data_IF_744191519723
#
_entry.id   IF_744191519723
#
_cell.length_a   1.000
_cell.length_b   1.000
_cell.length_c   1.000
_cell.angle_alpha   90.00
_cell.angle_beta   90.00
_cell.angle_gamma   90.00
#
_symmetry.space_group_name_H-M   'P 1'
#
loop_
_entity.id
_entity.type
_entity.pdbx_description
1 polymer ?
#
# COMPACT_ATOMS: atom_id res chain seq x y z
N UNK A 1 -9.45 34.28 -35.30
CA UNK A 1 -9.07 35.37 -33.62
C UNK A 1 -9.45 36.76 -35.05
N UNK A 2 -10.37 36.56 -35.10
CA UNK A 2 -11.24 37.85 -35.70
C UNK A 2 -11.58 39.15 -35.28
N UNK A 3 -11.14 38.94 -33.95
CA UNK A 3 -11.62 40.14 -32.91
C UNK A 3 -10.10 41.45 -32.73
N UNK A 4 -9.15 41.41 -33.70
CA UNK A 4 -8.09 41.87 -33.60
C UNK A 4 -7.38 42.27 -35.00
N UNK A 5 -7.49 43.75 -35.07
CA UNK A 5 -7.13 44.45 -36.58
C UNK A 5 -5.52 44.86 -36.38
N UNK A 6 -4.38 43.92 -37.77
CA UNK A 6 -3.39 44.13 -37.21
C UNK A 6 -3.34 45.31 -38.32
N UNK A 7 -3.83 46.26 -38.64
CA UNK A 7 -3.31 47.32 -39.76
C UNK A 7 -4.21 48.09 -39.39
N UNK A 8 -4.77 48.30 -38.32
CA UNK A 8 -5.47 49.79 -37.73
C UNK A 8 -4.88 51.18 -37.19
N UNK A 9 -4.65 51.83 -37.48
CA UNK A 9 -4.01 53.22 -37.44
C UNK A 9 -3.98 53.73 -36.44
N UNK A 10 -5.50 53.92 -35.98
CA UNK A 10 -6.02 54.60 -34.52
C UNK A 10 -5.97 53.62 -33.09
N UNK A 11 -6.13 51.84 -33.76
CA UNK A 11 -5.87 51.33 -32.12
C UNK A 11 -4.65 50.08 -32.69
N UNK A 12 -3.66 50.50 -31.47
CA UNK A 12 -2.31 49.61 -31.59
C UNK A 12 -2.72 48.13 -30.64
N UNK A 13 -1.91 47.17 -31.23
CA UNK A 13 -2.11 46.20 -30.97
C UNK A 13 -2.18 45.83 -29.38
N UNK A 14 -1.49 46.67 -28.50
CA UNK A 14 -1.55 46.81 -27.15
C UNK A 14 -2.81 47.45 -26.42
N UNK A 15 -3.26 48.26 -27.32
CA UNK A 15 -4.86 48.40 -26.49
C UNK A 15 -5.65 47.51 -26.62
N UNK A 16 -5.77 46.97 -28.36
CA UNK A 16 -6.75 45.97 -28.52
C UNK A 16 -6.63 44.80 -27.44
N UNK A 17 -5.10 44.29 -27.22
CA UNK A 17 -4.87 43.24 -26.29
C UNK A 17 -5.61 43.90 -24.90
N UNK A 18 -5.34 45.17 -24.37
CA UNK A 18 -5.46 45.17 -23.03
C UNK A 18 -7.34 45.89 -23.38
N UNK A 19 -7.97 45.78 -23.99
CA UNK A 19 -9.51 46.52 -24.68
C UNK A 19 -10.38 44.86 -24.63
N UNK A 20 -9.21 43.92 -25.15
CA UNK A 20 -10.05 41.90 -24.89
C UNK A 20 -9.30 41.47 -23.23
N UNK A 21 -9.33 42.56 -22.79
CA UNK A 21 -8.69 41.60 -21.68
C UNK A 21 -7.25 40.28 -21.17
N UNK A 22 -6.36 40.25 -22.77
CA UNK A 22 -5.84 39.33 -22.95
C UNK A 22 -4.35 39.73 -23.50
N UNK A 23 -3.17 38.82 -22.71
CA UNK A 23 -2.17 39.67 -23.10
C UNK A 23 -1.27 39.61 -24.46
N UNK A 24 -0.96 40.68 -24.40
CA UNK A 24 -0.72 41.19 -25.62
C UNK A 24 0.73 39.78 -26.42
N UNK A 25 1.16 39.79 -25.71
CA UNK A 25 1.95 38.35 -25.48
C UNK A 25 1.69 36.77 -26.53
N UNK A 26 -0.11 36.54 -26.20
CA UNK A 26 -0.45 35.26 -26.53
C UNK A 26 -0.98 35.87 -28.12
N UNK A 27 -1.07 37.70 -28.65
CA UNK A 27 -1.67 37.51 -29.81
C UNK A 27 -0.51 37.10 -30.81
N UNK A 28 0.78 36.96 -30.77
CA UNK A 28 1.50 36.85 -31.53
C UNK A 28 1.79 34.94 -31.54
N UNK A 29 1.39 34.40 -30.46
CA UNK A 29 1.52 33.17 -30.84
C UNK A 29 0.56 32.03 -31.12
N UNK A 30 1.16 31.90 -32.18
CA UNK A 30 0.71 30.77 -33.46
C UNK A 30 0.93 29.32 -32.99
N UNK A 31 -0.07 28.84 -32.42
CA UNK A 31 -0.55 27.41 -32.20
C UNK A 31 0.36 26.55 -32.83
N UNK A 32 1.36 25.69 -32.95
CA UNK A 32 1.87 24.64 -33.11
C UNK A 32 1.13 23.42 -33.51
N UNK A 33 0.28 23.06 -34.25
CA UNK A 33 -0.13 21.84 -34.06
C UNK A 33 1.02 20.48 -33.85
N UNK A 34 0.52 19.96 -33.18
CA UNK A 34 1.55 18.39 -32.74
C UNK A 34 1.91 17.88 -33.90
N UNK A 35 3.28 17.48 -33.98
CA UNK A 35 4.00 16.73 -35.06
C UNK A 35 3.38 15.30 -35.31
N UNK A 36 3.40 15.13 -37.22
CA UNK A 36 2.72 13.63 -36.99
C UNK A 36 3.10 12.71 -35.92
N UNK A 37 4.72 12.86 -35.62
CA UNK A 37 5.44 11.81 -34.80
C UNK A 37 4.55 11.91 -33.16
N UNK A 38 4.18 13.09 -32.91
CA UNK A 38 4.00 13.18 -31.36
C UNK A 38 2.31 12.27 -31.55
N UNK A 39 1.39 13.08 -32.47
CA UNK A 39 0.29 11.64 -32.46
C UNK A 39 0.54 10.38 -32.73
N UNK A 40 1.75 9.92 -33.90
CA UNK A 40 1.91 8.17 -33.77
C UNK A 40 2.40 8.00 -32.23
N UNK A 41 2.77 8.47 -31.24
CA UNK A 41 3.33 7.97 -30.61
C UNK A 41 2.50 8.21 -29.22
N UNK A 42 1.42 9.29 -29.07
CA UNK A 42 0.06 9.00 -28.51
C UNK A 42 -0.69 7.91 -28.79
N UNK A 43 -1.73 8.00 -30.17
CA UNK A 43 -1.71 6.56 -30.46
C UNK A 43 -1.43 5.35 -29.74
N UNK A 44 0.02 5.24 -30.02
CA UNK A 44 0.67 4.20 -29.37
C UNK A 44 0.58 3.51 -27.84
N UNK A 45 0.56 4.55 -27.08
CA UNK A 45 0.44 4.87 -25.85
C UNK A 45 -1.15 4.55 -25.73
N UNK A 46 -1.82 4.94 -26.27
CA UNK A 46 -3.37 4.87 -26.16
C UNK A 46 -3.51 2.86 -26.52
N UNK A 47 -3.29 2.63 -27.60
CA UNK A 47 -3.25 1.29 -28.00
C UNK A 47 -2.97 0.21 -26.64
N UNK A 48 -1.26 0.52 -26.22
CA UNK A 48 -0.70 0.11 -24.84
C UNK A 48 -1.46 0.40 -23.97
N UNK A 49 -2.08 1.26 -23.24
CA UNK A 49 -2.38 1.35 -21.91
C UNK A 49 -4.10 0.63 -22.31
N UNK A 50 -5.08 0.75 -23.34
CA UNK A 50 -6.20 0.23 -23.70
C UNK A 50 -6.04 -1.09 -23.31
N UNK A 51 -5.27 -1.93 -24.00
CA UNK A 51 -5.06 -3.37 -23.85
C UNK A 51 -4.23 -3.71 -22.16
N UNK A 52 -3.82 -2.65 -21.72
CA UNK A 52 -3.08 -2.94 -20.21
C UNK A 52 -2.99 -1.78 -19.09
N UNK A 53 -4.32 -1.41 -18.79
CA UNK A 53 -4.63 -0.49 -17.94
C UNK A 53 -3.77 0.07 -16.84
N UNK A 54 -2.97 -0.79 -15.88
CA UNK A 54 -2.55 -1.09 -14.89
C UNK A 54 -0.57 -0.93 -15.44
N UNK A 55 -0.77 -0.37 -16.78
CA UNK A 55 0.65 0.34 -16.94
C UNK A 55 0.99 1.48 -16.65
N UNK A 56 1.90 1.78 -16.14
CA UNK A 56 2.71 3.23 -16.07
C UNK A 56 3.69 3.57 -17.07
N UNK A 57 3.69 4.54 -17.17
CA UNK A 57 5.01 5.56 -17.99
C UNK A 57 6.34 4.86 -18.06
N UNK A 58 6.87 3.87 -17.15
CA UNK A 58 7.94 3.15 -16.78
C UNK A 58 8.11 2.19 -17.70
N UNK A 59 6.69 1.06 -17.36
CA UNK A 59 6.47 0.24 -18.67
C UNK A 59 6.13 0.47 -20.13
N UNK A 60 4.82 1.72 -20.36
CA UNK A 60 5.01 1.90 -21.82
C UNK A 60 5.95 2.62 -22.29
N UNK A 61 6.78 3.24 -21.64
CA UNK A 61 8.25 3.38 -22.22
C UNK A 61 9.26 2.28 -22.47
N UNK A 62 9.37 1.27 -22.07
CA UNK A 62 10.07 -0.17 -21.94
C UNK A 62 9.28 -0.14 -23.44
N UNK A 63 7.98 -0.69 -23.61
CA UNK A 63 7.23 -1.31 -24.81
C UNK A 63 7.41 -0.90 -25.67
N UNK A 64 7.46 0.39 -25.70
CA UNK A 64 7.81 1.94 -26.89
C UNK A 64 8.74 1.57 -27.41
N UNK A 65 10.06 1.16 -26.69
CA UNK A 65 11.47 1.35 -27.23
C UNK A 65 11.54 0.01 -28.08
N UNK A 66 10.91 -0.90 -27.00
CA UNK A 66 11.01 -2.61 -28.06
C UNK A 66 10.25 -2.33 -29.43
N UNK A 67 9.31 -1.65 -29.57
CA UNK A 67 8.58 -1.30 -30.73
C UNK A 67 9.38 -0.40 -31.52
N UNK A 68 10.85 -0.27 -30.95
CA UNK A 68 11.48 0.57 -31.76
C UNK A 68 10.86 2.41 -31.79
N UNK A 69 10.52 2.93 -30.76
CA UNK A 69 10.26 4.14 -30.61
C UNK A 69 10.82 4.59 -29.39
N UNK A 70 12.14 5.25 -29.85
CA UNK A 70 13.24 5.48 -28.46
C UNK A 70 12.92 6.78 -27.67
N UNK A 71 12.03 6.86 -26.89
CA UNK A 71 11.55 8.45 -26.34
C UNK A 71 12.04 8.02 -24.79
N UNK A 72 12.16 9.59 -24.39
CA UNK A 72 12.66 9.72 -22.58
C UNK A 72 11.29 9.37 -22.13
N UNK A 73 10.96 8.98 -21.04
CA UNK A 73 10.46 8.61 -19.83
C UNK A 73 9.41 9.30 -19.52
N UNK A 74 9.93 10.78 -19.74
CA UNK A 74 9.27 12.61 -19.01
C UNK A 74 8.44 12.66 -20.32
N UNK A 75 8.46 12.64 -21.13
CA UNK A 75 7.84 12.56 -22.88
C UNK A 75 6.68 11.66 -22.72
N UNK A 76 7.06 10.58 -22.42
CA UNK A 76 5.92 9.37 -22.15
C UNK A 76 5.01 9.99 -20.88
N UNK A 77 5.07 9.81 -20.10
CA UNK A 77 4.42 10.91 -19.06
C UNK A 77 3.80 11.98 -18.67
N UNK A 78 4.21 13.17 -20.22
CA UNK A 78 3.43 14.09 -20.38
C UNK A 78 2.60 14.01 -21.14
N UNK A 79 2.64 12.98 -22.22
CA UNK A 79 1.82 12.34 -23.34
C UNK A 79 0.56 11.87 -22.19
N UNK A 80 0.93 11.20 -21.34
CA UNK A 80 0.02 10.39 -20.68
C UNK A 80 -0.71 11.20 -19.91
N UNK A 81 -0.37 12.53 -19.21
CA UNK A 81 -1.06 13.78 -18.06
C UNK A 81 -1.49 14.02 -19.48
N UNK A 82 -1.27 14.60 -20.82
CA UNK A 82 -1.99 15.38 -21.56
C UNK A 82 -3.07 14.64 -22.02
N UNK A 83 -2.84 13.01 -22.19
CA UNK A 83 -4.34 12.46 -22.97
C UNK A 83 -5.46 12.01 -21.51
N UNK A 84 -5.30 12.67 -20.14
CA UNK A 84 -5.67 11.81 -19.38
C UNK A 84 -5.68 10.22 -18.53
N UNK A 85 -4.57 9.81 -19.53
CA UNK A 85 -4.37 8.55 -19.29
C UNK A 85 -3.40 8.51 -18.07
N UNK A 86 -3.71 7.54 -16.62
CA UNK A 86 -3.39 6.84 -15.21
C UNK A 86 -3.14 5.47 -14.98
N UNK A 87 -2.46 4.81 -14.76
CA UNK A 87 -2.11 3.55 -14.45
C UNK A 87 -3.39 3.11 -13.22
N UNK A 88 -4.02 2.20 -13.68
CA UNK A 88 -4.93 2.11 -12.68
C UNK A 88 -4.14 0.75 -11.86
N UNK A 89 -3.99 1.10 -10.27
CA UNK A 89 -3.64 -0.08 -9.73
C UNK A 89 -4.59 -0.12 -8.03
N UNK A 90 -4.30 -1.04 -7.33
CA UNK A 90 -4.89 -0.82 -6.34
C UNK A 90 -4.55 0.15 -5.36
N UNK A 91 -4.97 1.15 -4.49
CA UNK A 91 -4.25 2.20 -3.75
C UNK A 91 -4.06 1.33 -2.35
N UNK A 92 -3.06 2.58 -2.03
CA UNK A 92 -2.85 1.81 -0.21
C UNK A 92 -3.83 1.68 0.33
N UNK A 93 -3.92 0.96 1.22
CA UNK A 93 -4.58 0.32 2.86
C UNK A 93 -6.05 -0.15 1.67
N UNK A 94 -5.29 -1.44 1.03
CA UNK A 94 -6.68 -2.71 1.21
C UNK A 94 -7.09 -3.07 2.06
N UNK A 95 -6.81 -3.16 3.22
CA UNK A 95 -7.14 -3.89 4.35
C UNK A 95 -7.48 -2.46 5.00
N UNK A 96 -8.93 -2.56 4.81
CA UNK A 96 -9.58 -1.09 5.98
C UNK A 96 -10.23 -2.14 7.15
N UNK A 97 -8.87 -1.62 8.13
CA UNK A 97 -9.72 -2.03 9.28
C UNK A 97 -10.97 -2.24 10.16
N UNK A 98 -11.25 -3.67 9.83
CA UNK A 98 -13.33 -3.65 10.59
C UNK A 98 -13.37 -3.09 12.38
N UNK A 99 -13.76 -1.70 12.13
CA UNK A 99 -13.42 -0.81 13.10
C UNK A 99 -14.29 -1.40 14.88
N UNK A 100 -15.20 -2.46 14.68
CA UNK A 100 -15.54 -3.66 15.33
C UNK A 100 -14.73 -4.53 16.73
N UNK A 101 -14.00 -4.42 16.40
CA UNK A 101 -12.41 -5.03 16.96
C UNK A 101 -12.40 -4.67 18.17
N UNK A 102 -12.04 -4.70 19.28
CA UNK A 102 -11.32 -4.06 20.32
C UNK A 102 -10.03 -3.91 20.23
N UNK A 103 -9.43 -2.49 20.52
CA UNK A 103 -8.41 -1.72 20.30
C UNK A 103 -7.07 -2.27 21.51
N UNK A 104 -6.46 -3.35 21.74
CA UNK A 104 -5.68 -3.48 22.93
C UNK A 104 -4.33 -2.60 22.37
N UNK A 105 -3.17 -1.81 23.42
CA UNK A 105 -2.78 -0.96 23.37
C UNK A 105 -1.68 -2.10 23.11
N UNK A 106 0.00 -1.00 22.49
CA UNK A 106 1.08 -1.90 22.52
C UNK A 106 1.43 -1.28 23.75
N UNK A 107 1.81 -2.37 24.53
CA UNK A 107 2.46 -1.95 26.19
C UNK A 107 3.60 -2.05 26.18
N UNK A 108 4.49 -2.84 24.76
CA UNK A 108 6.34 -2.79 24.93
C UNK A 108 6.87 -1.95 24.63
N UNK A 109 6.18 -0.44 24.75
CA UNK A 109 7.24 0.53 24.26
C UNK A 109 8.12 1.02 25.27
N UNK A 110 9.42 0.40 25.30
CA UNK A 110 10.36 1.43 26.71
C UNK A 110 10.41 0.55 27.64
N UNK A 111 9.88 -0.79 27.38
CA UNK A 111 9.31 -1.52 28.57
C UNK A 111 11.02 -2.27 28.61
N UNK A 112 11.56 -2.51 29.40
CA UNK A 112 13.17 -3.27 29.59
C UNK A 112 12.90 -4.58 30.33
N UNK A 113 12.96 -5.94 29.94
CA UNK A 113 12.80 -6.73 30.17
C UNK A 113 13.69 -7.45 31.10
N UNK A 114 13.48 -7.77 32.63
CA UNK A 114 14.42 -8.17 33.38
C UNK A 114 14.33 -9.41 34.16
N UNK A 115 13.63 -10.47 33.94
CA UNK A 115 12.91 -11.58 33.97
C UNK A 115 12.17 -12.67 33.44
N UNK A 116 12.08 -13.64 33.95
CA UNK A 116 11.31 -14.68 32.54
C UNK A 116 9.59 -14.14 33.25
N UNK A 117 9.09 -14.70 32.67
CA UNK A 117 7.74 -14.54 32.52
C UNK A 117 6.95 -13.32 32.80
N UNK A 118 8.15 -11.80 32.34
CA UNK A 118 7.56 -10.72 32.01
C UNK A 118 6.68 -10.62 30.69
N UNK A 119 7.28 -10.62 29.92
CA UNK A 119 6.28 -11.12 28.68
C UNK A 119 6.77 -11.96 27.50
N UNK A 120 5.58 -12.82 27.33
CA UNK A 120 5.60 -13.80 26.50
C UNK A 120 5.08 -13.46 24.76
N UNK A 121 5.70 -14.15 23.93
CA UNK A 121 4.75 -13.22 22.66
C UNK A 121 4.19 -14.91 21.88
N UNK A 122 3.11 -14.48 21.22
CA UNK A 122 2.81 -15.49 20.01
C UNK A 122 2.99 -15.14 18.73
N UNK A 123 3.23 -16.19 18.19
CA UNK A 123 2.98 -15.88 16.73
C UNK A 123 2.80 -17.11 15.64
N UNK A 124 2.28 -16.91 14.53
CA UNK A 124 2.00 -18.21 13.34
C UNK A 124 2.63 -17.75 12.11
N UNK A 125 3.76 -18.81 12.21
CA UNK A 125 4.30 -18.59 10.86
C UNK A 125 3.86 -20.43 9.54
N UNK A 126 4.30 -20.55 8.57
CA UNK A 126 3.77 -21.32 7.87
C UNK A 126 5.29 -22.54 7.58
N UNK A 127 5.55 -23.67 7.84
CA UNK A 127 6.62 -24.48 7.40
C UNK A 127 6.30 -25.17 5.93
N UNK A 128 7.04 -24.98 4.89
CA UNK A 128 6.98 -25.16 3.66
C UNK A 128 7.41 -26.89 3.82
N UNK A 129 6.54 -27.82 3.23
CA UNK A 129 6.77 -29.26 3.35
C UNK A 129 6.69 -29.55 1.78
N UNK A 130 7.23 -30.47 1.35
CA UNK A 130 7.58 -30.82 -0.13
C UNK A 130 6.75 -30.65 -0.98
N UNK A 131 5.02 -31.29 -0.64
CA UNK A 131 3.75 -31.29 -1.13
C UNK A 131 2.75 -30.77 -0.46
N UNK A 132 2.69 -29.95 0.45
CA UNK A 132 1.97 -29.06 1.31
C UNK A 132 3.01 -28.13 2.15
N UNK A 133 1.93 -27.65 3.06
CA UNK A 133 2.53 -26.57 4.31
C UNK A 133 1.71 -27.16 5.55
N UNK A 134 2.71 -26.76 6.81
CA UNK A 134 1.65 -27.26 8.18
C UNK A 134 2.15 -25.13 9.16
N UNK A 135 1.16 -24.91 9.48
CA UNK A 135 0.83 -23.85 10.46
C UNK A 135 1.96 -24.25 12.18
N UNK A 136 2.58 -23.12 12.31
CA UNK A 136 3.55 -23.64 13.37
C UNK A 136 2.76 -22.41 14.22
N UNK A 137 2.25 -22.76 15.35
CA UNK A 137 1.68 -21.64 16.36
C UNK A 137 3.23 -21.42 17.02
N UNK A 138 4.40 -20.77 17.75
CA UNK A 138 4.73 -20.91 19.24
C UNK A 138 4.63 -19.55 20.01
N UNK A 139 4.36 -20.15 21.51
CA UNK A 139 4.74 -18.87 22.19
C UNK A 139 6.27 -18.67 23.32
N UNK A 140 6.69 -17.53 22.79
CA UNK A 140 8.14 -17.85 23.61
C UNK A 140 7.93 -16.86 24.95
N UNK A 141 9.40 -16.90 25.73
CA UNK A 141 9.01 -15.86 26.46
C UNK A 141 10.84 -15.23 26.24
N UNK A 142 10.53 -13.70 26.45
CA UNK A 142 11.21 -12.53 25.87
C UNK A 142 12.77 -12.41 26.51
N UNK A 143 13.10 -13.12 27.95
CA UNK A 143 13.68 -12.87 28.75
C UNK A 143 15.13 -14.07 28.55
N UNK A 144 14.09 -15.87 28.52
CA UNK A 144 14.86 -16.61 28.63
C UNK A 144 15.38 -16.94 27.38
N UNK A 145 14.36 -16.53 25.72
CA UNK A 145 14.19 -17.08 24.92
C UNK A 145 13.42 -18.63 24.66
N UNK A 146 13.11 -18.77 25.50
CA UNK A 146 12.54 -20.57 25.43
C UNK A 146 11.20 -20.44 24.47
N UNK A 147 10.89 -21.39 23.63
CA UNK A 147 9.64 -21.35 23.46
C UNK A 147 8.94 -22.20 24.64
N UNK A 148 7.81 -21.79 25.24
CA UNK A 148 6.72 -22.06 26.22
C UNK A 148 5.94 -23.16 26.18
N UNK A 149 5.42 -23.04 24.79
CA UNK A 149 4.61 -23.46 24.06
C UNK A 149 4.44 -23.59 22.99
N UNK A 150 4.02 -24.50 21.85
CA UNK A 150 3.60 -24.90 20.44
C UNK A 150 2.91 -25.79 19.88
N UNK A 151 2.43 -25.76 18.99
CA UNK A 151 1.18 -26.31 18.31
C UNK A 151 1.76 -26.44 16.75
N UNK A 152 1.26 -27.58 15.63
CA UNK A 152 1.06 -27.60 14.63
C UNK A 152 0.04 -28.18 13.57
N UNK A 153 -0.43 -27.40 13.04
CA UNK A 153 -1.87 -27.76 11.99
C UNK A 153 -1.78 -27.95 10.73
N UNK A 154 -2.43 -28.31 9.96
CA UNK A 154 -2.47 -28.51 8.65
C UNK A 154 -3.49 -27.26 7.80
N UNK A 155 -4.30 -26.52 8.93
CA UNK A 155 -5.14 -25.88 8.92
C UNK A 155 -5.13 -24.49 9.43
N UNK A 156 -5.16 -23.43 9.20
CA UNK A 156 -4.99 -21.79 9.68
C UNK A 156 -6.21 -21.70 10.72
N UNK A 157 -6.91 -23.06 11.58
CA UNK A 157 -7.92 -23.07 12.25
C UNK A 157 -7.68 -22.55 13.79
N UNK A 158 -8.47 -21.86 14.07
CA UNK A 158 -7.86 -21.26 15.59
C UNK A 158 -7.58 -21.90 17.19
N UNK A 159 -8.18 -23.25 16.79
CA UNK A 159 -8.39 -24.23 17.40
C UNK A 159 -6.62 -24.55 18.02
N UNK A 160 -5.93 -25.04 17.14
CA UNK A 160 -4.28 -25.57 17.42
C UNK A 160 -3.83 -24.27 18.71
N UNK A 161 -4.13 -22.65 18.19
CA UNK A 161 -3.49 -21.41 18.71
C UNK A 161 -4.04 -21.89 20.41
N UNK A 162 -5.59 -21.80 20.54
CA UNK A 162 -5.91 -22.03 21.66
C UNK A 162 -5.35 -23.22 22.98
N UNK A 163 -4.57 -24.40 22.14
CA UNK A 163 -4.70 -25.35 22.69
C UNK A 163 -2.80 -24.66 23.13
N UNK A 164 -2.12 -24.33 22.32
CA UNK A 164 -0.86 -23.89 22.63
C UNK A 164 -0.98 -23.08 23.33
N UNK A 165 -1.92 -22.00 23.64
CA UNK A 165 -1.89 -20.92 24.84
C UNK A 165 -2.64 -21.80 26.37
N UNK A 166 -3.14 -22.82 25.95
CA UNK A 166 -3.51 -23.29 27.50
C UNK A 166 -2.49 -24.31 27.70
N UNK A 167 -1.89 -25.08 27.44
CA UNK A 167 -0.56 -25.64 27.41
C UNK A 167 0.57 -24.62 28.09
N UNK A 168 1.02 -23.51 27.25
CA UNK A 168 1.58 -22.46 27.92
C UNK A 168 1.21 -22.11 29.35
N UNK A 169 -0.32 -22.23 29.78
CA UNK A 169 -0.55 -21.66 31.33
C UNK A 169 -0.24 -22.42 32.19
N UNK A 170 -0.03 -24.18 31.81
CA UNK A 170 0.45 -24.95 32.37
C UNK A 170 2.04 -24.72 33.08
N UNK A 171 2.65 -24.16 32.26
CA UNK A 171 4.31 -23.68 32.58
C UNK A 171 4.25 -22.74 33.64
N UNK A 172 3.10 -21.42 33.03
CA UNK A 172 3.36 -20.02 33.95
C UNK A 172 2.52 -19.26 33.35
N UNK A 173 2.54 -18.58 34.14
CA UNK A 173 1.47 -17.11 33.36
C UNK A 173 1.79 -15.70 33.61
N UNK A 174 2.14 -14.84 32.14
CA UNK A 174 2.87 -13.71 31.94
C UNK A 174 2.66 -12.80 32.61
N UNK A 175 2.95 -11.50 33.01
CA UNK A 175 2.57 -10.52 32.96
C UNK A 175 2.26 -9.43 31.83
N UNK A 176 2.42 -9.92 30.57
CA UNK A 176 2.43 -8.98 29.40
C UNK A 176 1.84 -10.38 28.31
N UNK A 177 1.18 -10.36 27.62
CA UNK A 177 1.42 -11.42 26.37
C UNK A 177 0.82 -10.48 24.71
N UNK A 178 1.99 -10.46 24.31
CA UNK A 178 1.98 -9.63 22.91
C UNK A 178 1.35 -10.56 21.45
N UNK A 179 1.06 -10.31 20.79
CA UNK A 179 0.50 -10.63 19.44
C UNK A 179 0.58 -9.82 18.61
N UNK A 180 -0.03 -10.17 17.17
CA UNK A 180 0.18 -8.62 16.45
C UNK A 180 -1.52 -9.09 16.14
N UNK A 181 -2.35 -8.17 15.02
CA UNK A 181 -3.30 -7.80 14.49
C UNK A 181 -3.67 -8.94 13.83
N UNK A 182 -3.22 -10.23 13.83
CA UNK A 182 -3.86 -11.22 13.16
C UNK A 182 -5.44 -11.73 13.51
N UNK A 183 -6.34 -12.40 12.68
CA UNK A 183 -7.54 -12.92 13.28
C UNK A 183 -7.52 -13.36 13.74
N UNK A 184 -6.68 -14.51 14.04
CA UNK A 184 -6.59 -15.15 15.09
C UNK A 184 -6.66 -14.54 16.66
N UNK A 185 -5.64 -13.98 16.84
CA UNK A 185 -5.05 -12.90 18.06
C UNK A 185 -6.22 -12.03 18.12
N UNK A 186 -7.11 -11.38 17.98
CA UNK A 186 -8.61 -10.41 17.44
C UNK A 186 -9.51 -11.31 17.96
N UNK A 187 -9.56 -12.96 17.56
CA UNK A 187 -10.78 -13.37 17.89
C UNK A 187 -11.53 -13.09 19.19
N UNK A 188 -12.75 -13.70 19.65
CA UNK A 188 -13.26 -13.80 20.84
C UNK A 188 -12.58 -14.82 21.50
N UNK A 189 -12.13 -15.96 20.91
CA UNK A 189 -12.14 -17.01 21.76
C UNK A 189 -11.09 -16.85 22.14
N UNK A 190 -9.69 -16.66 21.64
CA UNK A 190 -8.76 -16.29 22.10
C UNK A 190 -8.44 -14.90 22.90
N UNK A 191 -9.44 -14.01 23.10
CA UNK A 191 -9.13 -12.96 24.09
C UNK A 191 -10.08 -13.38 25.30
N UNK A 192 -10.99 -14.22 25.16
CA UNK A 192 -11.58 -14.84 26.41
C UNK A 192 -10.32 -15.57 27.36
N UNK A 193 -10.16 -16.67 26.42
CA UNK A 193 -9.17 -17.47 27.07
C UNK A 193 -7.91 -16.26 27.59
N UNK A 194 -7.24 -15.51 27.49
CA UNK A 194 -6.65 -14.67 28.25
C UNK A 194 -7.18 -13.83 29.25
N UNK A 195 -8.36 -13.80 28.99
CA UNK A 195 -9.35 -12.46 30.12
C UNK A 195 -9.87 -13.94 31.36
N UNK A 196 -9.32 -15.32 31.35
CA UNK A 196 -9.49 -15.99 32.38
C UNK A 196 -8.40 -15.60 33.51
N UNK A 197 -7.59 -15.18 32.88
CA UNK A 197 -6.49 -14.78 33.49
C UNK A 197 -6.39 -13.27 34.08
N UNK A 198 -6.92 -12.41 34.90
CA UNK A 198 -6.88 -11.31 35.27
C UNK A 198 -5.63 -10.53 35.59
N UNK A 199 -4.53 -11.24 35.77
CA UNK A 199 -3.07 -10.64 36.03
C UNK A 199 -2.52 -10.01 34.40
N UNK A 200 -2.95 -10.63 33.12
CA UNK A 200 -2.36 -10.68 32.28
C UNK A 200 -2.87 -9.27 31.54
N UNK A 201 -1.60 -8.31 31.17
CA UNK A 201 -2.34 -7.78 30.46
C UNK A 201 -1.89 -7.96 28.90
N UNK A 202 -3.32 -7.91 28.02
CA UNK A 202 -3.27 -8.09 26.70
C UNK A 202 -2.77 -6.87 25.47
N UNK A 203 -0.94 -7.23 25.04
CA UNK A 203 -0.82 -6.37 24.38
C UNK A 203 -0.49 -6.44 22.90
N UNK A 204 -0.77 -6.09 21.72
CA UNK A 204 -1.14 -5.77 20.44
C UNK A 204 -0.60 -5.02 19.72
N UNK A 205 0.52 -5.60 18.72
CA UNK A 205 1.44 -4.68 18.14
C UNK A 205 1.00 -4.09 16.45
#
# INVERSE_FOLDING_TARGET
MEMVDWDDPELPISWQADLLGINRSSLYYKHVQPSPEEVAIKHQIDEIYTKHPFFGSRKINEILKNKGVNINRKRVQRHMREMGIQAIYPGPNLSKRNLQHRIYPYLLKGVTITRPNQVWSIDITYIRLYNSWMYLTAIIDWYSRYIISWELDQTLAIDFVLDAVQRAFTVGIPEIFNSDQGSHFTSPKYISLLKEHPSIQICVK
#
